data_IF_658514438259
#
_entry.id   IF_658514438259
#
_cell.length_a   1.000
_cell.length_b   1.000
_cell.length_c   1.000
_cell.angle_alpha   90.00
_cell.angle_beta   90.00
_cell.angle_gamma   90.00
#
_symmetry.space_group_name_H-M   'P 1'
#
loop_
_entity.id
_entity.type
_entity.pdbx_description
1 polymer ?
#
# COMPACT_ATOMS: atom_id res chain seq x y z
N UNK A 1 -8.42 -35.27 10.98
CA UNK A 1 -8.75 -34.47 10.30
C UNK A 1 -7.91 -33.29 9.55
N UNK A 2 -7.10 -33.40 8.26
CA UNK A 2 -6.18 -32.88 7.80
C UNK A 2 -6.91 -31.47 7.84
N UNK A 3 -6.35 -30.18 7.91
CA UNK A 3 -6.27 -29.27 7.89
C UNK A 3 -4.88 -28.69 6.86
N UNK A 4 -5.58 -28.71 5.08
CA UNK A 4 -4.16 -28.49 4.56
C UNK A 4 -4.97 -27.08 4.60
N UNK A 5 -3.78 -26.02 5.45
CA UNK A 5 -3.98 -24.72 5.03
C UNK A 5 -3.55 -24.66 3.81
N UNK A 6 -4.73 -24.12 3.37
CA UNK A 6 -4.40 -23.64 1.44
C UNK A 6 -3.44 -22.15 1.60
N UNK A 7 -2.09 -22.17 2.12
CA UNK A 7 -1.70 -21.02 2.25
C UNK A 7 -0.99 -20.27 1.75
N UNK A 8 -1.77 -19.33 1.11
CA UNK A 8 -0.84 -17.73 0.80
C UNK A 8 -1.63 -16.89 -0.39
N UNK A 9 -2.70 -17.03 -1.20
CA UNK A 9 -2.73 -16.54 -2.44
C UNK A 9 -4.50 -16.57 -2.18
N UNK A 10 -5.40 -15.43 -1.67
CA UNK A 10 -6.88 -15.30 -2.30
C UNK A 10 -7.52 -15.18 -3.27
N UNK A 11 -8.14 -15.45 -4.17
CA UNK A 11 -8.18 -16.02 -5.67
C UNK A 11 -9.65 -15.03 -5.21
N UNK A 12 -9.94 -13.76 -6.72
CA UNK A 12 -11.56 -13.87 -6.36
C UNK A 12 -11.16 -13.55 -8.63
N UNK A 13 -12.67 -13.99 -8.90
CA UNK A 13 -13.65 -14.12 -9.88
C UNK A 13 -14.28 -12.46 -10.26
N UNK A 14 -13.76 -11.71 -11.24
CA UNK A 14 -13.74 -10.43 -11.43
C UNK A 14 -15.51 -10.43 -12.43
N UNK A 15 -16.76 -10.11 -11.34
CA UNK A 15 -17.54 -10.33 -11.93
C UNK A 15 -17.82 -9.30 -13.45
N UNK A 16 -18.32 -9.98 -14.56
CA UNK A 16 -18.96 -9.68 -15.47
C UNK A 16 -19.57 -7.77 -16.24
N UNK A 17 -20.46 -7.52 -14.52
CA UNK A 17 -21.08 -6.41 -14.89
C UNK A 17 -19.75 -5.20 -14.55
N UNK A 18 -18.93 -5.97 -13.64
CA UNK A 18 -17.89 -4.88 -12.96
C UNK A 18 -16.90 -4.24 -14.24
N UNK A 19 -16.55 -5.59 -14.99
CA UNK A 19 -15.76 -5.68 -15.68
C UNK A 19 -16.02 -5.05 -17.04
N UNK A 20 -17.18 -5.02 -17.10
CA UNK A 20 -18.13 -4.32 -18.38
C UNK A 20 -18.33 -3.03 -18.24
N UNK A 21 -18.68 -2.35 -17.03
CA UNK A 21 -19.25 -1.14 -16.62
C UNK A 21 -17.49 -0.23 -16.27
N UNK A 22 -16.84 -1.39 -15.61
CA UNK A 22 -15.64 0.04 -15.39
C UNK A 22 -14.63 0.21 -16.19
N UNK A 23 -14.74 -0.36 -17.91
CA UNK A 23 -13.90 -0.25 -18.85
C UNK A 23 -13.85 0.69 -19.41
N UNK A 24 -12.89 1.77 -19.42
CA UNK A 24 -13.11 3.52 -19.54
C UNK A 24 -12.87 3.39 -20.52
N UNK A 25 -14.03 3.84 -20.80
CA UNK A 25 -15.39 5.09 -21.91
C UNK A 25 -14.21 6.07 -22.23
N UNK A 26 -12.99 5.64 -22.85
CA UNK A 26 -12.27 7.10 -23.86
C UNK A 26 -11.94 8.18 -23.24
N UNK A 27 -12.72 8.54 -22.41
CA UNK A 27 -12.52 10.31 -21.37
C UNK A 27 -11.62 9.87 -20.60
N UNK A 28 -10.23 10.17 -20.40
CA UNK A 28 -9.40 10.55 -19.29
C UNK A 28 -8.89 11.44 -20.13
N UNK A 29 -8.71 12.60 -19.20
CA UNK A 29 -8.05 13.77 -19.32
C UNK A 29 -6.04 13.67 -19.65
N UNK A 30 -5.93 12.31 -19.26
CA UNK A 30 -4.61 12.33 -19.79
C UNK A 30 -4.75 10.78 -20.58
N UNK A 31 -3.58 10.29 -21.14
CA UNK A 31 -3.71 9.54 -21.94
C UNK A 31 -2.70 8.61 -21.31
N UNK A 32 -3.61 7.50 -21.06
CA UNK A 32 -2.25 5.96 -20.56
C UNK A 32 -2.86 5.68 -19.36
N UNK A 33 -3.05 7.22 -18.22
CA UNK A 33 -3.60 6.49 -16.51
C UNK A 33 -4.73 6.01 -16.42
N UNK A 34 -5.95 6.13 -17.62
CA UNK A 34 -6.82 5.51 -17.78
C UNK A 34 -7.09 4.20 -17.29
N UNK A 35 -5.91 3.12 -17.47
CA UNK A 35 -5.58 1.70 -17.67
C UNK A 35 -5.57 1.74 -15.50
N UNK A 36 -4.62 2.22 -15.10
CA UNK A 36 -4.57 2.50 -13.80
C UNK A 36 -5.61 2.85 -13.52
N UNK A 37 -6.60 3.57 -13.42
CA UNK A 37 -7.78 4.21 -13.28
C UNK A 37 -8.98 2.66 -13.07
N UNK A 38 -8.79 2.03 -14.54
CA UNK A 38 -9.58 0.86 -14.42
C UNK A 38 -9.22 -0.82 -13.63
N UNK A 39 -7.84 -0.79 -13.48
CA UNK A 39 -7.32 -1.52 -12.58
C UNK A 39 -7.82 -1.02 -10.97
N UNK A 40 -7.50 0.50 -10.73
CA UNK A 40 -8.11 0.36 -9.55
C UNK A 40 -9.88 -0.09 -9.03
N UNK A 41 -9.99 0.26 -9.86
CA UNK A 41 -11.68 0.78 -10.26
C UNK A 41 -12.37 -1.22 -10.55
N UNK A 42 -11.88 -1.71 -11.08
CA UNK A 42 -12.31 -3.20 -10.93
C UNK A 42 -11.89 -4.09 -9.53
N UNK A 43 -10.50 -3.83 -9.39
CA UNK A 43 -10.09 -4.37 -7.45
C UNK A 43 -10.82 -3.78 -6.32
N UNK A 44 -11.37 -2.90 -6.74
CA UNK A 44 -11.93 -1.81 -5.67
C UNK A 44 -13.36 -2.72 -5.29
N UNK A 45 -14.24 -2.37 -6.90
CA UNK A 45 -15.70 -3.14 -6.82
C UNK A 45 -15.67 -4.95 -6.51
N UNK A 46 -14.80 -5.64 -6.90
CA UNK A 46 -14.40 -7.34 -6.27
C UNK A 46 -14.16 -7.06 -4.97
N UNK A 47 -13.37 -6.47 -4.91
CA UNK A 47 -12.54 -6.66 -3.17
C UNK A 47 -13.76 -6.28 -2.02
N UNK A 48 -14.35 -5.24 -2.26
CA UNK A 48 -15.09 -4.69 -1.34
C UNK A 48 -16.29 -5.48 -0.97
N UNK A 49 -16.87 -5.68 -1.60
CA UNK A 49 -17.99 -6.80 -1.24
C UNK A 49 -17.37 -8.18 -0.05
N UNK A 50 -16.17 -8.55 -0.76
CA UNK A 50 -16.03 -10.02 -0.06
C UNK A 50 -15.34 -9.15 1.34
N UNK A 51 -14.87 -8.30 1.36
CA UNK A 51 -14.75 -7.33 3.16
C UNK A 51 -15.84 -7.54 3.60
N UNK A 52 -16.79 -6.69 3.12
CA UNK A 52 -18.06 -6.69 3.76
C UNK A 52 -19.25 -8.13 3.77
N UNK A 53 -18.63 -8.87 3.62
CA UNK A 53 -19.39 -10.29 3.61
C UNK A 53 -18.49 -10.94 4.82
N UNK A 54 -17.15 -10.61 4.95
CA UNK A 54 -16.34 -11.02 5.88
C UNK A 54 -16.58 -10.22 7.55
N UNK A 55 -16.64 -8.89 7.19
CA UNK A 55 -16.57 -7.72 8.21
C UNK A 55 -17.55 -7.16 8.89
N UNK A 56 -18.78 -6.99 7.68
CA UNK A 56 -20.28 -6.57 7.51
C UNK A 56 -19.91 -4.89 7.09
N UNK A 57 -20.56 -4.22 7.36
CA UNK A 57 -20.68 -2.72 7.01
C UNK A 57 -20.12 -1.84 7.61
N UNK A 58 -18.76 -2.34 8.66
CA UNK A 58 -17.80 -1.96 8.97
C UNK A 58 -16.56 -1.37 8.36
N UNK A 59 -16.82 -2.18 6.97
CA UNK A 59 -15.82 -1.58 5.67
C UNK A 59 -16.58 -0.80 4.80
N UNK A 60 -15.39 0.50 5.33
CA UNK A 60 -15.88 1.94 4.06
C UNK A 60 -14.73 2.04 3.47
N UNK A 61 -14.73 3.01 2.64
CA UNK A 61 -13.70 3.76 1.84
C UNK A 61 -13.53 4.71 2.72
N UNK A 62 -12.05 5.08 2.33
CA UNK A 62 -11.54 5.49 3.10
C UNK A 62 -10.59 7.33 2.57
N UNK A 63 -10.35 7.87 2.76
CA UNK A 63 -9.78 9.17 2.04
C UNK A 63 -8.14 8.47 2.16
N UNK A 64 -7.57 9.36 0.54
CA UNK A 64 -8.42 9.78 -0.31
C UNK A 64 -9.48 8.70 -0.59
N UNK A 65 -11.00 9.50 -1.17
CA UNK A 65 -12.24 8.52 -1.91
C UNK A 65 -12.07 8.20 -2.80
N UNK A 66 -12.07 6.82 -3.37
CA UNK A 66 -11.86 6.13 -4.76
C UNK A 66 -13.01 6.81 -5.82
N UNK A 67 -11.68 7.89 -6.75
CA UNK A 67 -12.64 8.71 -7.95
C UNK A 67 -11.60 8.17 -8.80
N UNK A 68 -12.03 8.34 -10.16
CA UNK A 68 -11.39 7.87 -11.45
C UNK A 68 -10.23 9.22 -11.27
N UNK A 69 -10.29 10.36 -11.29
CA UNK A 69 -9.29 11.39 -11.93
C UNK A 69 -8.37 11.22 -11.02
N UNK A 70 -8.76 10.81 -9.11
CA UNK A 70 -7.66 10.38 -8.38
C UNK A 70 -6.60 8.94 -8.83
N UNK A 71 -7.34 8.19 -9.37
CA UNK A 71 -6.50 6.89 -9.81
C UNK A 71 -5.88 6.95 -10.77
N UNK A 72 -5.94 8.11 -12.22
CA UNK A 72 -4.97 8.46 -12.73
C UNK A 72 -3.39 9.14 -12.24
N UNK A 73 -3.62 9.15 -11.06
CA UNK A 73 -2.31 10.42 -10.49
C UNK A 73 -1.51 9.36 -9.69
N UNK A 74 -2.87 8.19 -8.88
CA UNK A 74 -1.86 7.84 -7.44
C UNK A 74 -2.52 6.70 -7.66
N UNK A 75 -1.70 5.70 -7.79
CA UNK A 75 -2.18 3.86 -7.95
C UNK A 75 -2.63 3.45 -6.48
N UNK A 76 -3.29 2.38 -6.18
CA UNK A 76 -4.33 2.19 -5.08
C UNK A 76 -5.28 2.83 -4.69
N UNK A 77 -6.08 2.07 -3.25
CA UNK A 77 -7.05 2.93 -2.71
C UNK A 77 -7.34 2.01 -1.71
N UNK A 78 -7.43 3.18 -0.85
CA UNK A 78 -8.31 2.93 0.76
C UNK A 78 -8.92 2.64 1.53
N UNK A 79 -9.26 1.44 1.86
CA UNK A 79 -10.39 1.06 2.75
C UNK A 79 -10.43 0.65 4.53
N UNK A 80 -11.25 1.05 4.64
CA UNK A 80 -10.96 1.34 6.45
C UNK A 80 -11.99 -0.09 7.08
N UNK A 81 -11.16 -0.68 8.23
CA UNK A 81 -11.93 -1.78 8.85
C UNK A 81 -11.79 -1.40 10.27
N UNK A 82 -12.87 -0.79 10.79
CA UNK A 82 -12.57 0.06 11.85
C UNK A 82 -11.67 1.14 12.23
N UNK A 83 -10.45 1.07 13.11
CA UNK A 83 -9.43 1.84 13.09
C UNK A 83 -8.21 1.91 12.15
N UNK A 84 -8.47 0.10 11.46
CA UNK A 84 -7.38 -0.13 10.81
C UNK A 84 -7.57 0.23 9.39
N UNK A 85 -6.67 1.18 8.43
CA UNK A 85 -6.14 1.14 7.23
C UNK A 85 -5.73 0.72 6.47
N UNK A 86 -6.72 -0.21 5.31
CA UNK A 86 -5.90 -0.93 4.66
C UNK A 86 -5.69 -0.41 3.05
N UNK A 87 -4.56 -0.45 2.65
CA UNK A 87 -4.36 0.34 1.18
C UNK A 87 -4.36 -0.93 0.42
N UNK A 88 -4.67 -0.74 -0.79
CA UNK A 88 -4.49 -2.16 -2.50
C UNK A 88 -4.01 -1.06 -2.98
N UNK A 89 -3.02 -2.04 -3.70
CA UNK A 89 -2.17 -1.40 -4.79
C UNK A 89 -2.24 -2.79 -6.02
N UNK A 90 -3.06 -2.23 -6.77
CA UNK A 90 -3.21 -3.67 -7.89
C UNK A 90 -1.70 -3.31 -9.04
N UNK A 91 -1.64 -4.73 -9.86
CA UNK A 91 -0.62 -4.54 -10.71
C UNK A 91 -0.95 -5.93 -11.55
N UNK A 92 -1.15 -5.55 -12.76
CA UNK A 92 -0.85 -6.69 -14.10
C UNK A 92 0.42 -7.38 -14.01
N UNK A 93 1.69 -6.83 -13.41
CA UNK A 93 2.99 -7.62 -13.29
C UNK A 93 2.83 -8.71 -12.91
N UNK A 94 2.58 -10.41 -13.93
CA UNK A 94 2.57 -11.78 -13.18
C UNK A 94 4.06 -11.41 -12.70
N UNK A 95 4.98 -10.85 -11.99
CA UNK A 95 5.85 -11.99 -12.21
C UNK A 95 6.41 -11.61 -10.13
N UNK A 96 5.44 -10.65 -9.71
CA UNK A 96 5.23 -10.62 -8.41
C UNK A 96 6.48 -10.50 -7.54
N UNK A 97 7.90 -10.05 -8.72
CA UNK A 97 9.04 -9.77 -7.74
C UNK A 97 8.73 -9.02 -6.84
N UNK A 98 8.12 -7.88 -6.49
CA UNK A 98 7.99 -6.88 -5.58
C UNK A 98 6.66 -5.87 -5.74
N UNK A 99 6.56 -5.67 -4.70
CA UNK A 99 5.51 -4.67 -4.22
C UNK A 99 6.25 -3.20 -4.42
N UNK A 100 5.59 -2.37 -4.81
CA UNK A 100 5.47 -0.99 -5.44
C UNK A 100 4.25 -0.13 -4.78
N UNK A 101 4.63 0.25 -3.76
CA UNK A 101 3.70 1.17 -2.92
C UNK A 101 3.95 2.76 -3.43
N UNK A 102 3.00 3.51 -4.35
CA UNK A 102 3.32 4.96 -4.07
C UNK A 102 3.63 5.81 -3.13
N UNK A 103 4.77 6.66 -2.85
CA UNK A 103 5.09 7.59 -1.79
C UNK A 103 3.82 8.48 -1.01
N UNK A 104 3.01 8.44 -1.91
CA UNK A 104 1.40 9.47 -1.38
C UNK A 104 0.84 8.58 -0.19
N UNK A 105 1.02 7.09 -0.29
CA UNK A 105 0.49 6.36 0.74
C UNK A 105 1.11 6.03 1.58
N UNK A 106 2.48 6.54 1.69
CA UNK A 106 3.84 6.13 2.82
C UNK A 106 3.48 7.83 3.63
N UNK A 107 3.96 8.69 2.31
CA UNK A 107 4.68 10.01 3.18
C UNK A 107 3.43 10.79 4.24
N UNK A 108 2.42 10.49 3.16
CA UNK A 108 0.86 11.53 3.72
C UNK A 108 0.53 11.28 4.34
N UNK A 109 0.42 12.04 6.06
CA UNK A 109 -0.11 11.42 7.38
C UNK A 109 -1.38 11.14 7.49
N UNK A 110 -2.65 11.79 6.37
CA UNK A 110 -3.83 11.87 6.29
C UNK A 110 -3.89 10.45 5.23
N UNK A 111 -3.11 9.60 4.54
CA UNK A 111 -3.36 9.17 3.49
C UNK A 111 -2.65 7.66 4.08
N UNK A 112 -1.82 7.60 4.46
CA UNK A 112 -0.89 6.46 5.43
C UNK A 112 -1.67 4.89 5.84
N UNK A 113 -1.47 4.47 5.82
CA UNK A 113 -2.01 2.63 6.01
C UNK A 113 -1.68 2.58 6.90
N UNK A 114 -2.13 1.06 7.23
CA UNK A 114 -1.59 0.20 8.55
C UNK A 114 -1.11 -1.05 8.08
N UNK A 115 -1.74 -1.24 6.91
CA UNK A 115 -1.65 -2.50 6.10
C UNK A 115 -1.44 -2.27 4.40
N UNK A 116 -0.57 -2.67 3.57
CA UNK A 116 -0.62 -2.46 2.50
C UNK A 116 -0.79 -3.89 1.82
N UNK A 117 -1.66 -4.26 0.70
CA UNK A 117 -1.95 -5.67 0.18
C UNK A 117 -1.25 -5.00 -1.23
N UNK A 118 -0.64 -6.26 -1.55
CA UNK A 118 -0.32 -6.48 -2.99
C UNK A 118 -1.13 -7.23 -3.81
N UNK A 119 -1.73 -7.12 -4.70
CA UNK A 119 -2.85 -7.35 -5.75
C UNK A 119 -2.39 -7.49 -7.01
N UNK A 120 -2.59 -8.86 -7.55
CA UNK A 120 -2.09 -9.22 -8.85
C UNK A 120 -3.47 -9.07 -9.55
N UNK A 121 -3.70 -8.64 -10.59
CA UNK A 121 -4.92 -8.27 -11.77
C UNK A 121 -4.50 -9.07 -12.87
N UNK A 122 -5.66 -9.66 -13.45
CA UNK A 122 -5.52 -10.11 -15.27
C UNK A 122 -7.18 -9.83 -15.25
N UNK A 123 -7.10 -8.54 -16.00
CA UNK A 123 -8.74 -8.38 -16.87
C UNK A 123 -8.86 -9.11 -17.54
N UNK A 124 -7.92 -9.92 -18.38
CA UNK A 124 -8.49 -10.50 -19.73
C UNK A 124 -8.82 -11.63 -19.13
N UNK A 125 -8.08 -12.65 -18.37
CA UNK A 125 -8.56 -13.56 -17.77
C UNK A 125 -9.86 -13.85 -16.75
N UNK A 126 -9.83 -12.73 -16.60
CA UNK A 126 -10.90 -11.99 -15.33
C UNK A 126 -10.84 -12.54 -13.55
N UNK A 127 -9.57 -12.34 -13.03
CA UNK A 127 -9.59 -12.90 -11.53
C UNK A 127 -8.62 -11.75 -11.60
N UNK A 128 -8.43 -11.41 -10.11
CA UNK A 128 -7.48 -10.97 -9.58
C UNK A 128 -7.19 -11.26 -8.30
N UNK A 129 -5.89 -11.61 -7.46
CA UNK A 129 -5.23 -12.29 -6.37
C UNK A 129 -4.82 -11.12 -5.05
N UNK A 130 -5.00 -11.40 -3.83
CA UNK A 130 -3.91 -10.94 -2.98
C UNK A 130 -2.55 -11.90 -2.89
N UNK A 131 -1.34 -11.39 -2.92
CA UNK A 131 -0.34 -12.28 -3.33
C UNK A 131 0.78 -12.23 -2.13
N UNK A 132 0.48 -10.89 -1.21
CA UNK A 132 1.12 -10.40 0.22
C UNK A 132 0.88 -9.21 0.63
N UNK A 133 1.44 -8.76 1.56
CA UNK A 133 0.77 -7.81 2.70
C UNK A 133 1.97 -7.65 3.19
N UNK A 134 2.35 -6.05 3.62
CA UNK A 134 3.37 -5.70 4.36
C UNK A 134 2.35 -4.75 5.39
N UNK A 135 3.16 -3.94 6.22
CA UNK A 135 3.13 -2.61 6.96
C UNK A 135 4.07 -1.32 7.18
N UNK A 136 3.19 -0.52 7.16
CA UNK A 136 3.75 0.75 6.86
C UNK A 136 5.27 0.66 7.85
N UNK A 137 5.16 0.38 8.75
CA UNK A 137 6.65 0.32 9.65
C UNK A 137 7.87 -0.74 8.51
N UNK A 138 7.58 -1.66 7.95
CA UNK A 138 8.17 -2.27 7.41
C UNK A 138 8.78 -1.41 5.86
N UNK A 139 8.01 -1.06 5.57
CA UNK A 139 8.43 0.16 4.09
C UNK A 139 9.24 1.08 4.34
N UNK A 140 8.91 1.78 5.50
CA UNK A 140 9.75 2.77 6.01
C UNK A 140 11.17 2.50 6.28
N UNK A 141 11.38 1.22 6.98
CA UNK A 141 12.55 1.10 7.54
C UNK A 141 13.58 0.04 6.24
N UNK A 142 12.74 -0.57 5.18
CA UNK A 142 13.42 -1.03 4.23
C UNK A 142 13.89 0.38 3.14
N UNK A 143 15.13 0.49 3.06
CA UNK A 143 15.72 1.28 2.50
C UNK A 143 15.55 0.94 0.79
N UNK A 144 14.42 1.16 0.06
CA UNK A 144 14.23 0.96 -1.08
C UNK A 144 13.11 1.61 -2.05
N UNK A 145 13.15 2.94 -1.65
CA UNK A 145 12.72 3.73 -2.25
C UNK A 145 13.83 4.59 -3.75
N UNK A 146 12.40 4.05 -4.54
CA UNK A 146 12.74 4.38 -5.85
C UNK A 146 12.35 5.89 -6.54
N UNK A 147 13.11 6.58 -6.31
CA UNK A 147 13.07 8.46 -6.73
C UNK A 147 12.23 8.26 -8.68
N UNK A 148 12.94 7.70 -9.53
CA UNK A 148 12.55 7.70 -11.05
C UNK A 148 11.13 7.48 -10.54
N UNK A 149 9.99 6.53 -10.09
CA UNK A 149 8.62 6.14 -10.09
C UNK A 149 8.06 6.64 -8.51
N UNK A 150 8.72 7.53 -8.29
CA UNK A 150 8.38 8.08 -6.80
C UNK A 150 7.79 7.06 -5.32
N UNK A 151 8.26 5.65 -5.82
CA UNK A 151 7.61 4.39 -5.14
C UNK A 151 8.64 3.52 -3.95
N UNK A 152 8.13 3.78 -2.85
CA UNK A 152 8.55 2.27 -1.90
C UNK A 152 8.42 1.09 -2.33
N UNK A 153 9.66 0.05 -2.76
CA UNK A 153 9.94 -1.30 -3.40
C UNK A 153 9.88 -2.06 -2.43
N UNK A 154 9.20 -3.26 -2.13
CA UNK A 154 9.86 -3.92 -1.39
C UNK A 154 9.47 -5.55 -1.75
N UNK A 155 10.94 -6.18 -1.71
CA UNK A 155 11.17 -7.43 -2.62
C UNK A 155 9.76 -8.04 -1.75
N UNK A 156 9.41 -9.29 -2.85
CA UNK A 156 8.28 -10.35 -2.24
C UNK A 156 8.54 -11.23 -1.43
N UNK A 157 9.88 -11.76 -1.20
CA UNK A 157 10.94 -12.10 0.03
C UNK A 157 10.04 -11.35 1.73
N UNK A 158 9.91 -10.22 1.38
CA UNK A 158 9.98 -9.25 2.19
C UNK A 158 8.22 -9.10 2.79
N UNK A 159 7.62 -10.10 1.32
CA UNK A 159 6.02 -9.66 1.84
C UNK A 159 5.66 -10.90 3.13
N UNK A 160 4.64 -10.72 3.72
CA UNK A 160 3.64 -11.42 4.34
C UNK A 160 2.90 -12.54 3.20
N UNK A 161 2.94 -13.53 2.95
CA UNK A 161 1.82 -14.29 2.34
C UNK A 161 0.61 -14.52 3.09
N UNK A 162 0.48 -14.86 4.16
CA UNK A 162 -0.55 -15.53 4.47
C UNK A 162 -1.57 -14.40 5.51
N UNK A 163 -2.30 -14.24 4.54
CA UNK A 163 -3.34 -13.20 5.18
C UNK A 163 -4.13 -13.95 6.02
N UNK A 164 -4.25 -14.59 6.90
CA UNK A 164 -4.80 -15.03 8.10
C UNK A 164 -4.34 -14.95 9.25
N UNK A 165 -2.74 -14.10 8.79
CA UNK A 165 -2.12 -13.18 10.02
C UNK A 165 -2.73 -12.12 10.36
N UNK A 166 -2.71 -11.15 8.72
CA UNK A 166 -3.20 -10.53 8.91
C UNK A 166 -4.76 -9.84 10.15
N UNK A 167 -5.70 -10.53 9.47
CA UNK A 167 -6.97 -10.94 10.34
C UNK A 167 -6.83 -11.18 11.74
N UNK A 168 -5.85 -12.23 11.99
CA UNK A 168 -5.90 -12.46 13.82
C UNK A 168 -5.10 -11.06 14.19
N UNK A 169 -3.50 -10.23 13.39
CA UNK A 169 -3.28 -9.34 13.93
C UNK A 169 -3.94 -8.63 14.05
N UNK A 170 -5.19 -8.18 13.03
CA UNK A 170 -6.48 -7.19 13.22
C UNK A 170 -6.95 -7.05 14.51
N UNK A 171 -7.39 -8.18 14.60
CA UNK A 171 -8.48 -8.62 15.96
C UNK A 171 -7.87 -8.38 16.96
N UNK A 172 -6.51 -9.02 17.67
CA UNK A 172 -5.68 -8.85 18.68
C UNK A 172 -4.90 -7.49 19.24
N UNK A 173 -5.08 -6.23 18.00
CA UNK A 173 -4.58 -5.33 18.15
C UNK A 173 -3.50 -4.60 18.28
N UNK A 174 -2.52 -5.35 18.78
CA UNK A 174 -1.19 -5.43 19.52
C UNK A 174 0.23 -5.20 19.21
N UNK A 175 0.05 -5.00 17.80
CA UNK A 175 1.37 -4.22 17.53
C UNK A 175 1.46 -2.48 16.36
N UNK A 176 2.37 -1.73 16.92
CA UNK A 176 2.47 -0.59 15.98
C UNK A 176 2.51 -0.55 14.95
N UNK A 177 1.66 -1.22 13.69
CA UNK A 177 2.06 -0.85 12.17
C UNK A 177 2.67 0.37 11.44
N UNK A 178 3.08 0.94 12.18
CA UNK A 178 3.05 2.90 11.36
C UNK A 178 4.35 2.96 11.97
N UNK A 179 5.37 3.44 11.03
CA UNK A 179 6.53 3.62 11.74
C UNK A 179 6.45 5.15 12.61
N UNK A 180 6.94 5.61 13.90
CA UNK A 180 7.16 6.56 14.51
C UNK A 180 7.35 7.88 13.31
N UNK A 181 6.45 9.03 14.15
CA UNK A 181 6.91 10.06 13.37
C UNK A 181 8.35 10.25 13.39
N UNK A 182 9.29 10.90 12.49
CA UNK A 182 9.98 11.52 12.12
C UNK A 182 10.04 13.11 13.07
N UNK A 183 9.72 13.58 14.01
CA UNK A 183 9.46 14.99 14.45
C UNK A 183 10.87 15.45 14.57
N UNK A 184 11.20 15.74 12.99
CA UNK A 184 12.04 16.97 12.62
C UNK A 184 11.73 18.07 13.25
N UNK A 185 11.31 18.57 14.67
CA UNK A 185 11.10 19.47 15.50
C UNK A 185 11.01 19.01 16.78
N UNK A 186 13.02 18.58 17.28
CA UNK A 186 13.33 19.58 18.56
C UNK A 186 14.57 19.39 18.75
N UNK A 187 15.23 20.28 17.84
CA UNK A 187 16.52 21.50 18.44
C UNK A 187 16.79 22.60 17.65
N UNK A 188 15.65 23.57 17.18
CA UNK A 188 16.47 24.58 17.27
C UNK A 188 15.60 25.86 18.02
N UNK A 189 16.59 25.84 19.13
CA UNK A 189 16.18 27.35 20.01
C UNK A 189 17.29 26.72 21.55
N UNK A 190 18.31 27.97 21.17
CA UNK A 190 18.99 27.60 22.56
C UNK A 190 20.37 28.04 22.35
N UNK A 191 21.25 28.14 21.21
CA UNK A 191 22.35 28.66 21.10
C UNK A 191 22.80 29.58 20.29
N UNK A 192 22.22 30.09 19.89
CA UNK A 192 22.97 31.20 18.53
C UNK A 192 23.72 32.19 19.98
N UNK A 193 24.95 32.10 19.60
CA UNK A 193 26.35 33.04 20.14
C UNK A 193 27.49 32.22 20.13
N UNK A 194 28.23 31.46 19.29
CA UNK A 194 29.53 31.94 19.44
C UNK A 194 30.08 31.55 17.91
N UNK A 195 30.49 32.37 17.18
CA UNK A 195 31.50 32.65 16.18
C UNK A 195 31.85 31.35 15.40
N UNK A 196 31.80 31.47 14.44
CA UNK A 196 33.09 30.55 13.23
C UNK A 196 34.87 30.91 13.55
N UNK A 197 35.05 29.80 12.97
CA UNK A 197 36.51 29.44 13.55
C UNK A 197 36.61 27.78 13.49
N UNK A 198 37.52 27.18 12.63
CA UNK A 198 38.38 25.92 12.59
C UNK A 198 36.98 24.76 12.03
N UNK A 199 36.75 24.57 11.01
CA UNK A 199 37.98 23.51 9.98
C UNK A 199 38.81 22.62 11.11
N UNK A 200 38.32 21.44 10.81
CA UNK A 200 39.51 20.11 10.55
C UNK A 200 38.89 19.14 11.85
N UNK A 201 39.17 18.10 10.79
CA UNK A 201 39.39 16.82 11.33
C UNK A 201 38.47 15.94 11.96
N UNK A 202 37.72 15.06 11.32
CA UNK A 202 37.63 13.38 11.07
C UNK A 202 39.12 13.30 11.40
N UNK A 203 39.18 12.30 12.60
CA UNK A 203 40.35 11.45 13.00
C UNK A 203 39.79 9.56 13.14
N UNK A 204 39.56 8.54 12.60
CA UNK A 204 39.65 7.45 12.71
C UNK A 204 40.08 6.94 13.88
N UNK A 205 39.60 5.95 14.01
CA UNK A 205 40.55 5.27 15.79
C UNK A 205 41.66 4.34 14.81
N UNK A 206 42.59 4.23 15.89
CA UNK A 206 43.63 2.99 15.40
C UNK A 206 44.64 2.56 16.66
N UNK A 207 44.79 1.55 17.44
CA UNK A 207 46.09 1.41 17.58
C UNK A 207 46.77 0.76 16.24
#
# INVERSE_FOLDING_TARGET
MTLLFDSSTHWFEIPDEVHSAAWPRQTAPIPGNQWQAYLNQICLETVLPWLREKFGDEVVQTEPIAQPGFWELVNGFALRLGETRLIFVPSEAIDRLELRVPQEWVDIPSWVGDYYLAIEVDPDERWLSIWGYTTHQALKTTENYDPGDRAYCLASSNLITDLNVLWVMHHLATEPTRAPRCNAASTINGASRAMARSIGNCTAPSP
#
